data_IF_039008345732
#
_entry.id   IF_039008345732
#
_cell.length_a   1.000
_cell.length_b   1.000
_cell.length_c   1.000
_cell.angle_alpha   90.00
_cell.angle_beta   90.00
_cell.angle_gamma   90.00
#
_symmetry.space_group_name_H-M   'P 1'
#
loop_
_entity.id
_entity.type
_entity.pdbx_description
1 polymer ?
#
# COMPACT_ATOMS: atom_id res chain seq x y z
N UNK A 1 28.51 -26.36 -6.16
CA UNK A 1 29.44 -26.39 -5.06
C UNK A 1 30.17 -27.37 -4.76
N UNK A 2 31.50 -26.81 -4.05
CA UNK A 2 32.85 -27.95 -4.98
C UNK A 2 32.73 -28.98 -3.26
N UNK A 3 32.54 -28.40 -2.58
CA UNK A 3 32.31 -29.33 -1.27
C UNK A 3 31.26 -29.98 -1.00
N UNK A 4 30.82 -31.14 -0.41
CA UNK A 4 30.16 -31.53 0.32
C UNK A 4 29.33 -30.97 1.40
N UNK A 5 29.99 -30.09 2.39
CA UNK A 5 29.61 -29.21 3.36
C UNK A 5 28.69 -27.87 2.61
N UNK A 6 29.48 -27.20 2.19
CA UNK A 6 28.56 -26.29 1.76
C UNK A 6 27.43 -26.47 0.77
N UNK A 7 27.53 -28.08 0.33
CA UNK A 7 26.21 -27.73 -0.42
C UNK A 7 24.91 -28.38 0.80
N UNK A 8 25.61 -28.87 1.98
CA UNK A 8 24.48 -29.12 3.39
C UNK A 8 24.41 -27.94 3.47
N UNK A 9 25.43 -27.06 3.56
CA UNK A 9 24.74 -25.77 4.82
C UNK A 9 24.03 -24.73 3.96
N UNK A 10 23.91 -24.97 2.92
CA UNK A 10 23.27 -24.44 1.76
C UNK A 10 21.59 -24.55 1.47
N UNK A 11 21.37 -26.21 1.10
CA UNK A 11 20.13 -26.84 1.75
C UNK A 11 19.62 -26.63 3.57
N UNK A 12 20.43 -26.21 4.48
CA UNK A 12 19.76 -26.00 5.70
C UNK A 12 19.46 -24.81 5.65
N UNK A 13 20.26 -23.69 5.02
CA UNK A 13 19.94 -22.36 5.23
C UNK A 13 18.52 -22.07 4.24
N UNK A 14 18.14 -23.10 2.94
CA UNK A 14 17.15 -23.12 2.45
C UNK A 14 15.69 -23.72 3.41
N UNK A 15 16.27 -24.72 3.79
CA UNK A 15 15.24 -25.25 4.60
C UNK A 15 14.59 -24.21 5.94
N UNK A 16 15.55 -23.20 6.78
CA UNK A 16 15.11 -22.15 7.32
C UNK A 16 14.49 -21.41 7.00
N UNK A 17 15.12 -20.84 5.45
CA UNK A 17 13.94 -19.94 5.31
C UNK A 17 12.75 -20.02 4.36
N UNK A 18 12.61 -21.46 4.21
CA UNK A 18 11.29 -22.06 3.90
C UNK A 18 10.35 -21.81 5.50
N UNK A 19 10.68 -22.31 6.62
CA UNK A 19 10.57 -22.30 7.79
C UNK A 19 10.16 -21.06 8.17
N UNK A 20 10.78 -20.04 7.88
CA UNK A 20 10.47 -18.44 8.24
C UNK A 20 9.28 -17.63 7.29
N UNK A 21 8.67 -18.22 6.16
CA UNK A 21 8.15 -17.71 4.67
C UNK A 21 6.52 -17.32 5.53
N UNK A 22 6.27 -16.31 5.26
CA UNK A 22 4.90 -15.13 5.59
C UNK A 22 4.05 -16.37 5.12
N UNK A 23 3.43 -16.64 4.30
CA UNK A 23 2.97 -17.22 3.39
C UNK A 23 2.49 -18.98 4.28
N UNK A 24 3.69 -19.50 4.84
CA UNK A 24 3.33 -20.87 5.57
C UNK A 24 2.94 -20.35 7.33
N UNK A 25 2.93 -19.34 7.48
CA UNK A 25 2.96 -18.67 8.88
C UNK A 25 1.42 -17.75 8.91
N UNK A 26 1.36 -17.33 7.71
CA UNK A 26 0.05 -16.50 7.72
C UNK A 26 -1.04 -17.98 7.37
N UNK A 27 -0.60 -19.15 6.65
CA UNK A 27 -1.72 -20.01 7.01
C UNK A 27 -1.84 -20.86 8.33
N UNK A 28 -0.64 -21.53 8.87
CA UNK A 28 -0.59 -22.09 10.25
C UNK A 28 -1.16 -21.02 11.14
N UNK A 29 -1.37 -19.82 11.05
CA UNK A 29 -1.75 -18.57 12.06
C UNK A 29 -3.08 -18.01 12.27
N UNK A 30 -3.67 -18.65 10.68
CA UNK A 30 -5.13 -18.15 10.29
C UNK A 30 -5.21 -16.41 10.06
N UNK A 31 -4.10 -15.76 9.56
CA UNK A 31 -4.03 -14.02 9.74
C UNK A 31 -4.82 -14.02 8.05
N UNK A 32 -4.33 -14.16 7.07
CA UNK A 32 -4.69 -14.26 5.81
C UNK A 32 -5.09 -15.59 4.78
N UNK A 33 -5.36 -14.72 3.98
CA UNK A 33 -5.93 -16.20 2.91
C UNK A 33 -5.56 -15.18 1.35
N UNK A 34 -5.73 -16.11 0.28
CA UNK A 34 -5.63 -15.63 -0.92
C UNK A 34 -6.70 -16.27 -1.71
N UNK A 35 -7.93 -16.05 -2.74
CA UNK A 35 -8.51 -16.35 -3.23
C UNK A 35 -8.16 -16.11 -4.88
N UNK A 36 -9.24 -17.17 -5.43
CA UNK A 36 -9.17 -17.01 -7.30
C UNK A 36 -9.86 -15.80 -7.80
N UNK A 37 -11.01 -15.65 -6.71
CA UNK A 37 -12.00 -14.47 -7.16
C UNK A 37 -11.36 -13.01 -6.92
N UNK A 38 -10.14 -13.25 -6.04
CA UNK A 38 -9.38 -12.06 -6.56
C UNK A 38 -7.95 -12.56 -6.29
N UNK A 39 -7.46 -11.88 -7.56
CA UNK A 39 -5.96 -12.75 -7.40
C UNK A 39 -5.08 -11.43 -7.00
N UNK A 40 -4.41 -11.32 -6.16
CA UNK A 40 -2.89 -10.63 -5.59
C UNK A 40 -4.04 -9.54 -4.57
N UNK A 41 -5.16 -9.81 -3.96
CA UNK A 41 -5.97 -9.37 -2.84
C UNK A 41 -5.94 -10.10 -1.64
N UNK A 42 -5.15 -9.98 -0.52
CA UNK A 42 -4.67 -10.84 0.20
C UNK A 42 -6.34 -10.34 1.61
N UNK A 43 -7.06 -11.24 1.67
CA UNK A 43 -8.04 -11.47 3.18
C UNK A 43 -7.69 -11.80 4.31
N UNK A 44 -7.63 -10.59 4.97
CA UNK A 44 -6.92 -10.49 6.59
C UNK A 44 -8.33 -11.71 7.29
N UNK A 45 -7.85 -12.39 8.07
CA UNK A 45 -9.02 -12.98 8.89
C UNK A 45 -8.69 -12.52 10.40
N UNK A 46 -9.59 -12.77 11.47
CA UNK A 46 -9.72 -12.47 12.25
C UNK A 46 -7.92 -11.77 12.73
N UNK A 47 -7.67 -13.22 12.82
CA UNK A 47 -6.28 -12.59 13.88
C UNK A 47 -5.24 -11.80 13.07
N UNK A 48 -5.09 -12.19 11.61
CA UNK A 48 -4.68 -11.18 10.84
C UNK A 48 -4.99 -9.39 10.99
N UNK A 49 -6.42 -8.91 11.82
CA UNK A 49 -6.89 -8.16 11.56
C UNK A 49 -6.37 -7.40 13.39
N UNK A 50 -6.40 -8.39 14.04
CA UNK A 50 -5.64 -8.20 15.43
C UNK A 50 -4.54 -7.30 15.24
N UNK A 51 -3.53 -8.37 14.36
CA UNK A 51 -1.68 -7.34 13.82
C UNK A 51 -2.04 -6.50 12.83
N UNK A 52 -2.79 -6.31 12.55
CA UNK A 52 -3.00 -5.14 11.92
C UNK A 52 -3.16 -3.95 11.96
N UNK A 53 -4.65 -4.14 13.13
CA UNK A 53 -4.90 -2.67 13.56
C UNK A 53 -3.81 -2.42 14.78
N UNK A 54 -2.88 -3.52 16.19
CA UNK A 54 -1.68 -2.83 16.19
C UNK A 54 -0.56 -2.20 15.67
N UNK A 55 -0.36 -2.65 14.17
CA UNK A 55 0.51 -1.41 13.94
C UNK A 55 0.08 -0.63 13.31
N UNK A 56 -1.18 -0.66 12.86
CA UNK A 56 -1.90 1.07 12.15
C UNK A 56 -2.00 2.07 13.79
N UNK A 57 -2.34 1.52 14.66
CA UNK A 57 -2.29 2.37 16.03
C UNK A 57 -1.26 3.02 16.54
N UNK A 58 -0.39 1.74 16.45
CA UNK A 58 1.28 2.61 16.79
C UNK A 58 1.56 3.72 15.48
N UNK A 59 1.17 3.20 14.12
CA UNK A 59 1.47 4.41 13.28
C UNK A 59 0.90 5.30 13.88
N UNK A 60 -0.38 5.61 13.94
CA UNK A 60 -1.12 6.91 14.12
C UNK A 60 -0.67 7.79 15.42
N UNK A 61 -0.56 6.65 16.37
CA UNK A 61 0.51 7.35 17.67
C UNK A 61 1.96 8.12 17.31
N UNK A 62 2.58 7.33 16.67
CA UNK A 62 3.80 8.38 16.15
C UNK A 62 3.93 9.37 15.20
N UNK A 63 2.44 9.51 14.58
CA UNK A 63 2.28 10.88 13.25
C UNK A 63 1.45 11.68 14.66
N UNK A 64 0.60 11.22 15.50
CA UNK A 64 0.43 12.70 15.85
C UNK A 64 1.40 13.45 17.07
N UNK A 65 2.09 11.89 17.73
CA UNK A 65 3.46 13.00 18.47
C UNK A 65 4.67 13.67 17.52
N UNK A 66 3.89 13.40 16.17
CA UNK A 66 5.05 14.37 14.98
C UNK A 66 4.19 15.49 14.34
N UNK A 67 2.84 15.44 14.58
CA UNK A 67 2.46 16.82 14.92
C UNK A 67 1.34 16.40 13.12
N UNK A 68 1.43 15.19 12.57
CA UNK A 68 1.05 15.07 11.27
C UNK A 68 -0.64 14.98 11.80
N UNK A 69 -1.37 15.52 10.69
CA UNK A 69 -2.85 15.41 10.62
C UNK A 69 -3.27 14.22 9.46
N UNK A 70 -4.39 13.08 10.25
CA UNK A 70 -4.76 12.09 9.83
C UNK A 70 -5.57 12.70 8.87
N UNK A 71 -6.21 12.25 7.25
CA UNK A 71 -6.80 12.79 6.40
C UNK A 71 -7.13 11.62 5.64
N UNK A 72 -8.50 11.26 5.10
CA UNK A 72 -9.00 10.02 4.09
C UNK A 72 -9.54 11.02 3.12
N UNK A 73 -9.05 10.18 1.30
CA UNK A 73 -9.02 10.61 0.19
C UNK A 73 -10.03 9.33 -0.54
N UNK A 74 -10.59 9.96 -1.34
CA UNK A 74 -11.41 8.81 -2.16
C UNK A 74 -10.51 7.90 -2.86
N UNK A 75 -10.95 6.73 -3.17
CA UNK A 75 -10.04 5.64 -3.62
C UNK A 75 -10.36 5.75 -5.39
N UNK A 76 -11.71 6.03 -6.22
CA UNK A 76 -11.88 6.77 -7.39
C UNK A 76 -11.29 8.19 -7.59
N UNK A 77 -10.51 8.46 -8.46
CA UNK A 77 -10.86 10.19 -8.79
C UNK A 77 -10.13 10.40 -10.41
N UNK A 78 -10.72 10.95 -10.51
CA UNK A 78 -10.87 11.53 -12.46
C UNK A 78 -9.55 11.31 -12.86
N UNK A 79 -9.64 11.46 -14.30
CA UNK A 79 -8.42 10.45 -14.88
C UNK A 79 -7.36 11.87 -14.88
N UNK A 80 -8.02 13.03 -14.92
CA UNK A 80 -7.38 14.84 -15.03
C UNK A 80 -6.90 14.62 -14.31
N UNK A 81 -7.22 14.69 -12.50
CA UNK A 81 -6.13 14.86 -11.66
C UNK A 81 -4.86 13.86 -11.94
N UNK A 82 -4.89 12.63 -11.89
CA UNK A 82 -3.40 11.97 -12.81
C UNK A 82 -2.39 12.79 -13.86
N UNK A 83 -3.73 13.17 -14.99
CA UNK A 83 -2.68 14.11 -16.05
C UNK A 83 -2.10 15.32 -15.55
N UNK A 84 -2.80 15.38 -14.81
CA UNK A 84 -2.09 17.38 -14.18
C UNK A 84 -0.98 16.67 -13.22
N UNK A 85 -1.16 15.93 -12.44
CA UNK A 85 0.15 15.39 -11.18
C UNK A 85 1.09 15.08 -11.49
N UNK A 86 1.26 15.22 -13.04
CA UNK A 86 2.10 14.30 -14.05
C UNK A 86 2.17 12.93 -13.89
N UNK A 87 1.38 11.97 -13.47
CA UNK A 87 1.68 10.64 -12.91
C UNK A 87 0.75 9.72 -13.96
N UNK A 88 0.04 10.43 -14.65
CA UNK A 88 -0.30 9.17 -15.97
C UNK A 88 0.64 8.77 -16.49
N UNK A 89 1.60 9.40 -17.21
CA UNK A 89 2.62 8.81 -18.09
C UNK A 89 3.27 7.38 -17.48
N UNK A 90 3.78 7.29 -16.10
CA UNK A 90 4.37 6.59 -15.08
C UNK A 90 3.48 5.58 -14.51
N UNK A 91 2.20 6.09 -14.32
CA UNK A 91 1.41 5.08 -14.03
C UNK A 91 0.14 4.48 -14.48
N UNK A 92 -0.22 4.40 -15.96
CA UNK A 92 -1.20 4.07 -16.45
C UNK A 92 -0.84 3.02 -17.12
N UNK A 93 -0.12 2.03 -17.08
CA UNK A 93 -0.39 0.54 -17.08
C UNK A 93 -0.47 -0.10 -16.22
N UNK A 94 -0.33 0.54 -15.08
CA UNK A 94 -0.33 0.03 -13.64
C UNK A 94 -1.40 0.22 -12.65
N UNK A 95 -2.55 0.87 -13.40
CA UNK A 95 -3.86 1.77 -13.11
C UNK A 95 -5.25 0.77 -13.36
N UNK A 96 -6.16 0.91 -12.71
CA UNK A 96 -7.18 -0.15 -12.90
C UNK A 96 -8.44 1.62 -13.24
N UNK A 97 -9.29 0.79 -14.63
CA UNK A 97 -10.23 2.08 -14.53
C UNK A 97 -11.32 1.84 -14.77
N UNK A 98 -12.23 2.69 -14.43
CA UNK A 98 -13.59 2.65 -14.36
C UNK A 98 -14.27 3.65 -15.57
N UNK A 99 -15.30 3.55 -15.62
CA UNK A 99 -15.89 4.75 -16.75
C UNK A 99 -16.85 4.73 -16.13
N UNK A 100 -17.85 5.79 -15.63
CA UNK A 100 -18.96 6.21 -14.89
C UNK A 100 -19.28 7.39 -15.47
N UNK A 101 -20.70 7.21 -16.17
CA UNK A 101 -21.38 8.73 -17.10
C UNK A 101 -20.69 9.16 -17.71
N UNK A 102 -20.12 8.23 -18.44
CA UNK A 102 -19.06 8.66 -19.74
C UNK A 102 -17.86 9.44 -19.41
N UNK A 103 -17.98 10.03 -18.21
CA UNK A 103 -16.48 10.70 -17.40
C UNK A 103 -15.33 9.20 -17.14
N UNK A 104 -14.16 9.33 -17.71
CA UNK A 104 -13.09 8.09 -17.35
C UNK A 104 -12.79 8.49 -15.93
N UNK A 105 -12.37 7.84 -14.40
CA UNK A 105 -12.00 7.43 -13.51
C UNK A 105 -11.00 6.66 -13.40
N UNK A 106 -9.91 6.50 -12.08
CA UNK A 106 -9.07 5.46 -11.93
C UNK A 106 -8.82 5.13 -10.84
N UNK A 107 -8.47 4.50 -9.90
CA UNK A 107 -8.64 4.00 -8.16
C UNK A 107 -7.13 4.28 -8.39
N UNK A 108 -6.72 5.31 -7.18
CA UNK A 108 -5.46 5.74 -7.14
C UNK A 108 -4.73 4.84 -6.69
N UNK A 109 -3.50 4.44 -7.07
CA UNK A 109 -2.15 4.04 -7.32
C UNK A 109 -1.45 4.71 -6.45
N UNK A 110 -1.54 5.85 -5.65
CA UNK A 110 -1.38 6.27 -4.87
C UNK A 110 -1.76 7.23 -4.06
N UNK A 111 -1.60 8.05 -2.95
CA UNK A 111 -2.28 9.11 -2.07
C UNK A 111 -1.81 10.97 -2.50
N UNK A 112 -0.94 10.74 -3.22
CA UNK A 112 -0.07 12.17 -3.13
C UNK A 112 -1.56 13.30 -3.76
N UNK A 113 -1.54 12.75 -4.94
CA UNK A 113 -2.48 13.98 -5.36
C UNK A 113 -3.77 14.17 -4.92
N UNK A 114 -4.55 13.10 -4.13
CA UNK A 114 -5.22 13.32 -3.18
C UNK A 114 -5.37 14.49 -1.80
N UNK A 115 -3.79 13.99 -1.09
CA UNK A 115 -3.53 15.05 0.10
C UNK A 115 -3.01 16.35 -0.63
N UNK A 116 -2.81 16.36 -1.71
CA UNK A 116 -2.71 17.92 -2.70
C UNK A 116 -3.78 18.64 -2.97
N UNK A 117 -5.01 17.86 -3.20
CA UNK A 117 -6.16 18.76 -3.11
C UNK A 117 -6.48 18.96 -1.61
N UNK A 118 -6.71 17.92 -0.84
CA UNK A 118 -7.07 18.53 0.94
C UNK A 118 -6.20 19.48 1.20
N UNK A 119 -4.77 19.67 0.94
CA UNK A 119 -3.82 20.76 1.06
C UNK A 119 -4.21 22.22 0.05
N UNK A 120 -5.10 22.05 -0.90
CA UNK A 120 -5.45 22.62 -2.10
C UNK A 120 -7.03 23.86 -1.60
N UNK A 121 -7.93 22.89 -0.80
CA UNK A 121 -8.80 23.38 -0.25
C UNK A 121 -9.30 24.32 0.89
N UNK A 122 -7.89 25.11 1.30
CA UNK A 122 -8.10 26.35 2.21
C UNK A 122 -7.17 26.91 2.04
N UNK A 123 -7.24 27.88 2.06
CA UNK A 123 -5.86 29.08 2.09
C UNK A 123 -4.92 28.86 3.56
N UNK A 124 -3.58 29.33 3.33
CA UNK A 124 -2.40 28.76 4.24
C UNK A 124 -1.86 29.66 4.26
N UNK A 125 -1.79 30.12 5.42
CA UNK A 125 -0.71 31.49 6.05
C UNK A 125 0.40 30.70 6.05
N UNK A 126 1.88 31.52 5.96
CA UNK A 126 3.46 31.20 6.18
C UNK A 126 3.20 30.74 7.72
N UNK A 127 2.47 31.17 8.43
CA UNK A 127 3.16 31.28 10.11
C UNK A 127 2.57 29.70 10.74
N UNK A 128 1.41 29.09 9.34
CA UNK A 128 1.16 27.63 9.84
C UNK A 128 2.11 26.40 9.55
N UNK A 129 3.00 26.66 8.65
CA UNK A 129 4.22 25.99 8.24
C UNK A 129 4.74 25.66 9.28
N UNK A 130 4.88 24.60 8.87
CA UNK A 130 5.23 23.46 8.25
C UNK A 130 3.74 22.63 8.02
N UNK A 131 3.12 22.67 7.11
CA UNK A 131 2.15 21.88 7.53
C UNK A 131 2.28 20.67 7.08
N UNK A 132 1.64 19.04 8.21
CA UNK A 132 2.22 18.02 8.09
C UNK A 132 0.26 17.10 7.94
N UNK A 133 -0.09 16.67 6.75
CA UNK A 133 -0.53 15.87 6.39
C UNK A 133 -0.29 14.55 5.87
N UNK A 134 -0.96 13.72 6.37
CA UNK A 134 -0.94 11.97 6.59
C UNK A 134 -2.23 11.48 6.14
N UNK A 135 -2.09 10.58 5.33
CA UNK A 135 -3.17 9.39 5.03
C UNK A 135 -2.69 8.02 4.68
N UNK A 136 -3.47 6.99 5.68
CA UNK A 136 -2.93 5.61 5.65
C UNK A 136 -3.89 4.99 4.24
N UNK A 137 -3.98 5.48 3.00
CA UNK A 137 -4.75 5.29 1.92
C UNK A 137 -4.63 4.14 1.51
N UNK A 138 -5.67 3.75 1.15
CA UNK A 138 -5.64 2.15 0.55
C UNK A 138 -5.47 2.30 -1.45
N UNK A 139 -4.55 2.03 -1.72
CA UNK A 139 -4.04 2.22 -2.93
C UNK A 139 -4.22 0.77 -3.50
N UNK A 140 -3.94 0.66 -5.31
CA UNK A 140 -4.17 -0.59 -5.85
C UNK A 140 -3.14 -0.32 -7.01
N UNK A 141 -2.54 -1.27 -7.64
CA UNK A 141 -1.50 -1.17 -8.44
C UNK A 141 -1.61 -2.85 -9.57
N UNK A 142 -1.73 -2.45 -10.60
CA UNK A 142 -1.80 -3.43 -11.98
C UNK A 142 -1.10 -3.71 -12.10
N UNK A 143 -0.17 -4.91 -11.01
CA UNK A 143 0.98 -5.75 -10.59
C UNK A 143 0.12 -7.20 -11.42
N UNK A 144 1.46 -7.93 -12.50
CA UNK A 144 1.78 -8.87 -13.27
C UNK A 144 1.16 -10.01 -12.27
N UNK A 145 -0.01 -10.64 -12.71
CA UNK A 145 0.13 -12.14 -12.17
C UNK A 145 1.15 -12.73 -11.92
N UNK A 146 2.03 -12.71 -12.50
CA UNK A 146 3.53 -13.97 -12.43
C UNK A 146 4.18 -13.29 -11.61
N UNK A 147 3.94 -11.73 -10.96
CA UNK A 147 5.17 -11.33 -10.05
C UNK A 147 4.46 -11.38 -8.44
N UNK A 148 3.28 -11.61 -8.11
CA UNK A 148 2.14 -11.69 -6.71
C UNK A 148 3.29 -12.91 -6.23
N UNK A 149 3.45 -12.05 -4.67
CA UNK A 149 3.96 -13.03 -3.99
C UNK A 149 3.41 -13.00 -2.41
N UNK A 150 2.63 -13.61 -1.69
CA UNK A 150 2.17 -13.63 -0.60
C UNK A 150 1.93 -12.12 -0.52
N UNK A 151 2.48 -11.27 1.09
CA UNK A 151 1.82 -10.17 1.50
C UNK A 151 3.47 -9.52 0.91
N UNK A 152 4.11 -9.71 0.11
CA UNK A 152 5.51 -8.51 -0.58
C UNK A 152 5.17 -8.19 -1.55
N UNK A 153 4.14 -8.55 -2.57
CA UNK A 153 3.78 -7.64 -4.15
C UNK A 153 2.45 -8.36 -4.29
N UNK A 154 1.37 -7.49 -3.90
CA UNK A 154 0.27 -7.33 -3.83
C UNK A 154 -0.27 -6.26 -4.91
N UNK A 155 -1.61 -6.81 -5.37
CA UNK A 155 -2.37 -5.41 -6.11
C UNK A 155 -3.36 -4.33 -4.95
N UNK A 156 -3.64 -4.85 -4.25
CA UNK A 156 -4.06 -4.10 -3.31
C UNK A 156 -2.89 -3.38 -1.88
N UNK A 157 -2.58 -2.53 -1.28
CA UNK A 157 -1.98 -2.25 0.04
C UNK A 157 -2.07 -0.94 0.38
N UNK A 158 -2.04 -0.65 1.94
CA UNK A 158 -2.12 0.59 2.17
C UNK A 158 -1.23 1.21 2.80
N UNK A 159 -0.63 2.14 2.04
CA UNK A 159 0.75 2.98 1.77
C UNK A 159 -0.08 4.09 2.61
N UNK A 160 1.24 5.06 3.77
CA UNK A 160 1.28 6.30 4.20
C UNK A 160 2.15 6.74 3.56
N UNK A 161 1.54 8.00 2.74
CA UNK A 161 1.95 9.58 1.78
C UNK A 161 2.27 10.34 2.99
N UNK A 162 3.51 10.17 3.93
CA UNK A 162 3.21 11.61 4.99
C UNK A 162 3.60 12.98 3.50
N UNK A 163 2.68 14.04 3.54
CA UNK A 163 2.73 15.15 2.90
C UNK A 163 3.36 16.44 3.74
N UNK A 164 4.68 16.57 3.63
CA UNK A 164 5.29 18.00 4.48
C UNK A 164 5.39 19.07 3.76
N UNK A 165 4.41 19.97 3.77
CA UNK A 165 4.08 21.16 2.84
C UNK A 165 4.75 22.27 3.59
N UNK A 166 6.27 22.70 2.87
CA UNK A 166 6.93 23.40 3.29
C UNK A 166 6.49 24.91 3.60
#
# INVERSE_FOLDING_TARGET
>A
FFRKEELKNYLERLEKAKRSDHRKIGKDLDLFSFHDEAPGFPFFHPNGMILRNIILDYWREEHIKEGYREINTPILLSNELWKTSGHWDNYRENMYFVKIDEEDYAIKPMNCPGTIIVYKSNQHSYKELPIRITELGLVHRHEKSGVLHGLFRVRNFRYSAPGVFP
#
